data_IF_653641684326
#
_entry.id   IF_653641684326
#
_cell.length_a   1.000
_cell.length_b   1.000
_cell.length_c   1.000
_cell.angle_alpha   90.00
_cell.angle_beta   90.00
_cell.angle_gamma   90.00
#
_symmetry.space_group_name_H-M   'P 1'
#
loop_
_entity.id
_entity.type
_entity.pdbx_description
1 polymer ?
#
# COMPACT_ATOMS: atom_id res chain seq x y z
N UNK A 1 -17.94 11.39 -13.11
CA UNK A 1 -16.31 11.48 -13.25
C UNK A 1 -15.74 11.26 -11.40
N UNK A 2 -15.18 10.21 -11.51
CA UNK A 2 -14.43 9.60 -10.10
C UNK A 2 -13.44 10.75 -9.77
N UNK A 3 -12.35 10.47 -8.67
CA UNK A 3 -11.30 10.92 -8.21
C UNK A 3 -10.13 10.26 -7.50
N UNK A 4 -8.87 10.30 -7.26
CA UNK A 4 -8.18 9.70 -6.50
C UNK A 4 -8.59 9.38 -5.01
N UNK A 5 -9.38 10.30 -4.41
CA UNK A 5 -10.04 9.89 -3.64
C UNK A 5 -10.81 8.74 -3.71
N UNK A 6 -11.69 8.70 -4.11
CA UNK A 6 -12.89 7.80 -4.56
C UNK A 6 -11.72 6.49 -4.67
N UNK A 7 -11.16 6.46 -5.44
CA UNK A 7 -10.64 5.84 -5.91
C UNK A 7 -9.89 4.63 -4.73
N UNK A 8 -8.52 5.59 -3.72
CA UNK A 8 -8.44 5.12 -2.75
C UNK A 8 -8.79 4.15 -1.69
N UNK A 9 -10.11 4.88 -1.60
CA UNK A 9 -11.42 4.31 -0.67
C UNK A 9 -11.64 2.70 -1.17
N UNK A 10 -12.04 2.38 -2.61
CA UNK A 10 -12.24 1.58 -3.09
C UNK A 10 -11.41 0.68 -2.78
N UNK A 11 -9.99 0.67 -3.52
CA UNK A 11 -8.51 0.04 -3.43
C UNK A 11 -8.78 -0.51 -2.35
N UNK A 12 -9.05 0.51 -0.89
CA UNK A 12 -8.78 -0.49 0.71
C UNK A 12 -10.00 -1.12 1.01
N UNK A 13 -11.29 -1.11 0.26
CA UNK A 13 -12.44 -2.04 0.09
C UNK A 13 -11.69 -3.04 -0.55
N UNK A 14 -11.56 -3.21 -1.62
CA UNK A 14 -11.50 -4.30 -2.14
C UNK A 14 -9.86 -5.41 -1.85
N UNK A 15 -9.03 -4.56 -1.09
CA UNK A 15 -8.27 -4.87 -0.51
C UNK A 15 -8.44 -6.00 0.98
N UNK A 16 -9.49 -5.21 1.52
CA UNK A 16 -10.21 -5.79 2.65
C UNK A 16 -10.87 -7.28 2.16
N UNK A 17 -11.35 -7.20 0.96
CA UNK A 17 -12.18 -8.08 0.26
C UNK A 17 -11.10 -9.15 0.08
N UNK A 18 -10.19 -8.76 -1.11
CA UNK A 18 -9.36 -10.69 -1.18
C UNK A 18 -9.02 -10.90 0.12
N UNK A 19 -8.46 -10.21 1.15
CA UNK A 19 -7.48 -10.57 2.05
C UNK A 19 -8.59 -11.61 2.72
N UNK A 20 -10.11 -11.22 3.33
CA UNK A 20 -10.63 -11.64 3.66
C UNK A 20 -11.41 -13.24 2.95
N UNK A 21 -11.03 -13.26 1.66
CA UNK A 21 -11.16 -14.22 1.05
C UNK A 21 -10.06 -15.43 0.93
N UNK A 22 -8.71 -15.03 0.48
CA UNK A 22 -7.83 -15.85 1.06
C UNK A 22 -7.53 -16.68 2.19
N UNK A 23 -8.25 -15.39 3.08
CA UNK A 23 -7.82 -16.43 4.67
C UNK A 23 -9.16 -16.45 5.27
N UNK A 24 -10.05 -16.87 4.46
CA UNK A 24 -11.68 -17.11 4.68
C UNK A 24 -12.01 -18.37 5.36
N UNK A 25 -11.03 -19.47 5.24
CA UNK A 25 -10.25 -20.75 6.19
C UNK A 25 -9.21 -21.13 6.65
N UNK A 26 -8.62 -19.95 7.18
CA UNK A 26 -7.20 -20.02 7.29
C UNK A 26 -7.11 -19.68 8.83
N UNK A 27 -6.43 -20.56 9.81
CA UNK A 27 -6.46 -20.15 11.36
C UNK A 27 -5.21 -19.56 11.27
N UNK A 28 -4.98 -18.48 11.82
CA UNK A 28 -3.50 -17.69 12.67
C UNK A 28 -3.58 -18.19 13.73
N UNK A 29 -2.18 -18.46 14.36
CA UNK A 29 -2.05 -18.59 15.51
C UNK A 29 -3.16 -17.36 16.86
N UNK A 30 -3.07 -16.35 16.11
CA UNK A 30 -3.61 -15.53 17.34
C UNK A 30 -5.18 -14.88 16.33
N UNK A 31 -5.71 -14.72 17.04
CA UNK A 31 -6.99 -13.99 15.78
C UNK A 31 -7.17 -12.28 16.19
N UNK A 32 -5.94 -11.26 16.59
CA UNK A 32 -4.91 -10.17 16.75
C UNK A 32 -4.46 -10.06 15.87
N UNK A 33 -3.55 -11.45 14.84
CA UNK A 33 -2.67 -11.32 14.03
C UNK A 33 -3.56 -11.38 13.05
N UNK A 34 -4.63 -11.93 12.56
CA UNK A 34 -5.35 -11.82 11.59
C UNK A 34 -6.40 -10.36 11.27
N UNK A 35 -6.70 -9.77 12.45
CA UNK A 35 -7.01 -8.39 12.32
C UNK A 35 -5.97 -7.25 12.28
N UNK A 36 -5.21 -7.42 13.00
CA UNK A 36 -3.79 -6.46 12.61
C UNK A 36 -3.69 -6.72 11.04
N UNK A 37 -3.26 -7.79 10.26
CA UNK A 37 -2.91 -8.31 8.33
C UNK A 37 -3.47 -7.51 8.01
N UNK A 38 -4.93 -7.54 8.45
CA UNK A 38 -5.60 -6.93 7.54
C UNK A 38 -5.96 -5.36 7.66
N UNK A 39 -5.86 -4.95 8.71
CA UNK A 39 -5.76 -3.41 8.89
C UNK A 39 -4.61 -2.58 8.19
N UNK A 40 -3.28 -3.40 8.32
CA UNK A 40 -2.42 -3.14 7.56
C UNK A 40 -2.44 -2.57 6.35
N UNK A 41 -2.79 -4.15 5.93
CA UNK A 41 -3.51 -3.79 4.39
C UNK A 41 -4.35 -3.31 3.49
N UNK A 42 -5.29 -2.91 4.20
CA UNK A 42 -6.26 -2.16 4.28
C UNK A 42 -5.42 -0.42 4.17
N UNK A 43 -4.45 0.03 5.29
CA UNK A 43 -4.30 0.96 4.93
C UNK A 43 -3.10 1.03 4.01
N UNK A 44 -2.27 0.22 3.67
CA UNK A 44 -1.40 0.40 2.72
C UNK A 44 -1.85 0.25 1.00
N UNK A 45 -3.30 -0.33 1.04
CA UNK A 45 -3.79 -0.23 0.06
C UNK A 45 -4.69 1.16 -0.25
N UNK A 46 -5.20 2.25 1.10
CA UNK A 46 -5.59 3.13 1.13
C UNK A 46 -4.55 3.94 0.64
N UNK A 47 -3.32 4.22 0.80
CA UNK A 47 -1.94 5.11 0.90
C UNK A 47 -1.51 4.87 -0.73
N UNK A 48 -1.21 4.08 -1.07
CA UNK A 48 -0.41 3.62 -2.21
C UNK A 48 -0.03 4.56 -3.17
N UNK A 49 -1.16 5.01 -3.33
CA UNK A 49 -1.06 6.26 -4.42
C UNK A 49 -1.32 7.91 -3.59
N UNK A 50 -1.02 7.76 -2.67
CA UNK A 50 -1.15 9.49 -1.92
C UNK A 50 -0.15 10.15 -2.20
N UNK A 51 1.21 9.97 -2.80
CA UNK A 51 2.17 10.46 -3.43
C UNK A 51 2.22 11.11 -4.69
N UNK A 52 0.80 10.76 -5.12
CA UNK A 52 0.94 11.14 -6.84
C UNK A 52 0.72 12.45 -7.13
N UNK A 53 1.39 13.21 -7.90
CA UNK A 53 1.41 14.63 -8.26
C UNK A 53 0.19 15.38 -9.21
N UNK A 54 0.15 16.40 -9.29
CA UNK A 54 -0.78 16.75 -10.21
C UNK A 54 -0.77 16.58 -11.67
N UNK A 55 -1.25 16.38 -12.81
CA UNK A 55 -0.92 15.34 -14.19
C UNK A 55 -0.18 13.94 -13.97
N UNK A 56 -0.42 13.14 -12.86
CA UNK A 56 0.32 12.04 -12.41
C UNK A 56 1.59 11.77 -12.78
N UNK A 57 1.79 10.86 -14.08
CA UNK A 57 3.00 10.33 -14.06
C UNK A 57 4.07 11.19 -14.71
N UNK A 58 3.36 12.29 -15.61
CA UNK A 58 4.15 13.42 -16.28
C UNK A 58 4.74 14.30 -15.47
N UNK A 59 4.57 14.51 -13.93
CA UNK A 59 5.28 15.00 -13.07
C UNK A 59 6.16 14.65 -12.56
N UNK A 60 6.48 13.12 -12.97
CA UNK A 60 7.90 12.70 -12.55
C UNK A 60 8.84 13.32 -13.12
N UNK A 61 8.81 13.30 -14.36
CA UNK A 61 10.09 14.39 -14.81
C UNK A 61 10.48 15.42 -14.82
N UNK A 62 9.31 16.06 -13.85
CA UNK A 62 10.52 17.48 -13.32
C UNK A 62 10.71 17.43 -11.58
N UNK A 63 10.64 16.29 -10.83
CA UNK A 63 10.61 15.81 -9.45
C UNK A 63 12.10 15.84 -9.17
N UNK A 64 13.08 15.94 -8.04
CA UNK A 64 14.00 16.15 -7.12
C UNK A 64 14.19 15.11 -7.24
N UNK A 65 15.87 14.56 -7.09
CA UNK A 65 16.37 13.98 -7.11
C UNK A 65 15.76 13.15 -5.57
N UNK A 66 15.96 11.35 -4.90
CA UNK A 66 15.37 11.36 -4.16
C UNK A 66 16.07 11.33 -3.01
N UNK A 67 17.42 11.88 -2.91
CA UNK A 67 18.81 12.70 -1.95
C UNK A 67 17.83 13.78 -1.46
N UNK A 68 17.06 14.86 -2.11
CA UNK A 68 16.57 15.82 -1.86
C UNK A 68 15.54 15.91 -0.86
N UNK A 69 14.50 14.69 -0.82
CA UNK A 69 13.29 14.55 -0.04
C UNK A 69 13.99 14.06 1.24
N UNK A 70 14.56 14.06 1.94
CA UNK A 70 15.59 13.25 2.73
C UNK A 70 14.30 12.31 3.46
N UNK A 71 14.14 11.07 2.91
CA UNK A 71 13.30 10.25 3.17
C UNK A 71 13.88 9.55 4.46
N UNK A 72 13.46 9.30 6.12
CA UNK A 72 14.03 8.98 6.51
C UNK A 72 14.05 7.61 6.87
N UNK A 73 13.27 6.80 6.07
CA UNK A 73 13.35 5.49 6.46
C UNK A 73 14.12 4.77 4.71
N UNK A 74 14.90 6.11 3.91
CA UNK A 74 15.85 5.53 3.15
C UNK A 74 16.82 5.62 3.98
N UNK A 75 17.52 5.89 4.92
CA UNK A 75 18.66 6.39 5.44
C UNK A 75 18.88 5.51 7.16
N UNK A 76 17.38 4.04 6.81
CA UNK A 76 17.67 2.91 7.69
C UNK A 76 18.42 1.76 7.56
N UNK A 77 19.60 1.10 8.45
CA UNK A 77 20.51 0.13 8.25
C UNK A 77 19.34 -1.05 6.96
N UNK A 78 19.70 -1.55 5.90
CA UNK A 78 19.13 -2.41 5.04
C UNK A 78 18.25 -1.86 3.78
N UNK A 79 18.11 -0.28 3.92
CA UNK A 79 17.56 -0.08 2.77
C UNK A 79 18.81 0.79 2.10
N UNK A 80 18.75 0.71 1.00
CA UNK A 80 19.63 1.51 -0.21
C UNK A 80 18.99 1.62 -0.79
N UNK A 81 18.65 2.84 -1.16
CA UNK A 81 18.16 3.42 -2.49
C UNK A 81 19.21 4.37 -3.16
N UNK A 82 19.47 3.91 -4.51
CA UNK A 82 20.12 4.49 -5.46
C UNK A 82 19.78 5.98 -5.59
N UNK A 83 20.84 7.00 -5.66
CA UNK A 83 20.20 8.12 -5.89
C UNK A 83 19.76 8.29 -7.79
N UNK A 84 18.68 8.77 -7.83
CA UNK A 84 17.89 9.08 -9.14
C UNK A 84 17.14 10.15 -8.69
N UNK A 85 16.27 9.81 -9.98
CA UNK A 85 14.86 10.86 -10.02
C UNK A 85 13.86 10.45 -9.21
N UNK A 86 13.31 11.07 -7.89
CA UNK A 86 11.93 10.61 -7.31
C UNK A 86 10.76 10.35 -8.47
N UNK A 87 10.12 9.39 -7.63
CA UNK A 87 8.54 9.30 -8.69
C UNK A 87 7.67 9.15 -6.85
N UNK A 88 6.34 9.25 -8.04
CA UNK A 88 4.95 9.05 -6.84
C UNK A 88 5.34 8.18 -5.65
N UNK A 89 5.96 7.00 -5.91
CA UNK A 89 6.00 5.86 -4.79
C UNK A 89 6.98 6.18 -3.38
N UNK A 90 8.26 7.42 -4.20
CA UNK A 90 8.87 8.11 -3.15
C UNK A 90 8.25 8.39 -2.11
N UNK A 91 7.49 9.82 -3.17
CA UNK A 91 6.53 10.44 -2.21
C UNK A 91 5.42 10.11 -1.36
N UNK A 92 4.69 8.34 -1.82
CA UNK A 92 3.97 8.00 -0.97
C UNK A 92 4.84 7.39 0.41
N UNK A 93 5.88 6.77 0.18
CA UNK A 93 6.88 6.44 1.38
C UNK A 93 7.06 7.43 2.50
N UNK A 94 7.50 9.09 1.68
CA UNK A 94 7.49 9.94 2.46
C UNK A 94 6.31 10.39 3.24
N UNK A 95 5.05 10.34 2.48
CA UNK A 95 4.09 10.92 3.67
C UNK A 95 3.54 9.92 4.37
N UNK A 96 3.79 8.63 4.44
CA UNK A 96 3.50 7.32 5.19
C UNK A 96 4.33 7.37 6.29
N UNK A 97 5.69 7.81 6.89
CA UNK A 97 6.59 7.53 7.29
C UNK A 97 6.63 8.75 8.25
N UNK A 98 6.46 9.97 7.36
CA UNK A 98 7.88 10.99 7.65
C UNK A 98 6.39 12.82 7.43
N UNK A 99 5.36 12.18 7.75
CA UNK A 99 4.19 13.17 7.81
C UNK A 99 3.40 12.94 8.74
N UNK A 100 1.95 14.02 9.00
CA UNK A 100 0.74 14.22 10.19
C UNK A 100 0.13 12.86 9.89
N UNK A 101 0.22 11.82 8.41
CA UNK A 101 0.18 10.41 8.26
C UNK A 101 0.01 9.67 9.17
N UNK A 102 1.50 9.81 9.49
CA UNK A 102 2.37 8.77 10.37
C UNK A 102 1.77 8.94 11.55
N UNK A 103 1.66 10.46 11.98
CA UNK A 103 0.96 10.40 13.62
C UNK A 103 -0.14 10.05 13.47
N UNK A 104 -0.78 9.96 12.61
CA UNK A 104 -2.89 9.65 12.64
C UNK A 104 -2.49 8.28 12.76
N UNK A 105 -1.60 7.66 12.00
CA UNK A 105 -1.64 5.97 12.22
C UNK A 105 -1.25 5.64 13.69
N UNK A 106 -0.22 6.02 14.41
CA UNK A 106 -0.27 5.63 15.30
C UNK A 106 -0.93 6.38 16.27
N UNK A 107 -1.50 6.72 16.47
CA UNK A 107 -2.90 7.80 16.96
C UNK A 107 -3.94 6.70 16.92
N UNK A 108 -4.46 6.30 16.06
CA UNK A 108 -5.50 5.53 15.95
C UNK A 108 -5.64 3.36 15.92
N UNK A 109 -4.06 3.29 15.37
CA UNK A 109 -3.87 1.86 15.10
C UNK A 109 -2.49 1.68 16.30
N UNK A 110 -2.24 1.29 17.29
CA UNK A 110 -1.36 1.17 18.40
C UNK A 110 -0.85 -0.05 17.85
N UNK A 111 -1.08 -0.99 17.36
CA UNK A 111 -0.27 -2.41 16.88
C UNK A 111 0.40 -2.14 15.57
N UNK A 112 0.24 -0.60 14.77
CA UNK A 112 0.33 -0.66 13.53
C UNK A 112 1.67 0.77 13.55
N UNK A 113 2.90 -0.11 13.03
CA UNK A 113 3.94 1.19 12.81
C UNK A 113 3.48 1.61 11.39
N UNK A 114 3.67 2.77 10.91
CA UNK A 114 3.50 3.61 9.87
C UNK A 114 4.33 3.04 8.98
N UNK A 115 5.65 3.06 8.94
CA UNK A 115 6.85 1.85 8.52
C UNK A 115 6.52 0.30 7.90
N UNK A 116 5.52 -0.36 8.63
CA UNK A 116 5.33 -1.47 8.21
C UNK A 116 4.12 -1.30 7.09
N UNK A 117 3.31 -0.41 7.15
CA UNK A 117 2.61 0.33 6.25
C UNK A 117 3.47 0.01 4.66
N UNK A 118 4.33 1.01 5.03
CA UNK A 118 5.51 1.14 4.03
C UNK A 118 5.85 0.18 3.33
N UNK A 119 6.48 -0.75 4.21
CA UNK A 119 6.53 -2.16 3.65
C UNK A 119 6.04 -3.19 2.87
N UNK A 120 4.91 -2.65 2.94
CA UNK A 120 3.64 -3.71 1.99
C UNK A 120 3.52 -3.01 0.61
N UNK A 121 3.36 -1.76 0.33
CA UNK A 121 4.03 -0.27 -0.48
C UNK A 121 5.11 -0.59 -1.15
N UNK A 122 6.00 -0.77 -1.00
CA UNK A 122 7.58 -0.71 -1.70
C UNK A 122 8.16 -2.09 -0.73
N UNK A 123 8.23 -3.06 -1.86
CA UNK A 123 9.03 -4.27 -1.18
C UNK A 123 10.89 -4.52 -1.24
N UNK A 124 10.86 -3.28 -1.49
CA UNK A 124 12.64 -3.01 -1.26
C UNK A 124 13.07 -2.79 -0.17
N UNK A 125 12.06 -2.03 0.73
CA UNK A 125 12.38 -2.04 1.81
C UNK A 125 12.76 -2.63 2.69
N UNK A 126 13.53 -2.78 3.83
CA UNK A 126 13.88 -3.93 4.73
C UNK A 126 12.66 -4.26 5.67
N UNK A 127 12.46 -5.06 5.93
CA UNK A 127 11.56 -5.10 6.85
C UNK A 127 11.94 -6.37 7.75
N UNK A 128 12.20 -6.52 9.33
CA UNK A 128 11.58 -7.21 10.21
C UNK A 128 10.90 -8.62 9.65
N UNK A 129 11.66 -9.79 9.46
CA UNK A 129 10.18 -10.59 9.14
C UNK A 129 9.58 -11.26 10.13
N UNK A 130 9.86 -11.18 11.54
CA UNK A 130 8.49 -11.16 12.38
C UNK A 130 7.33 -10.49 12.81
N UNK A 131 7.91 -9.02 12.15
CA UNK A 131 6.79 -8.40 11.72
C UNK A 131 5.41 -8.99 11.15
N UNK A 132 5.86 -9.77 10.24
CA UNK A 132 4.78 -9.96 9.51
C UNK A 132 4.49 -11.68 9.53
N UNK A 133 5.19 -12.01 10.36
CA UNK A 133 5.13 -13.66 11.13
C UNK A 133 4.22 -14.26 11.81
N UNK A 134 3.46 -15.26 11.63
CA UNK A 134 2.60 -15.82 12.30
C UNK A 134 3.51 -17.41 12.29
N UNK A 135 3.42 -17.69 13.41
CA UNK A 135 4.02 -19.13 13.81
C UNK A 135 5.61 -19.36 13.14
N UNK A 136 5.19 -19.75 11.70
CA UNK A 136 6.59 -19.67 10.11
C UNK A 136 6.40 -19.69 9.40
N UNK A 137 5.63 -18.95 8.98
CA UNK A 137 4.92 -18.48 7.65
C UNK A 137 4.90 -16.43 8.03
N UNK A 138 5.85 -16.05 6.51
CA UNK A 138 6.62 -15.05 6.82
C UNK A 138 4.80 -14.48 5.62
N UNK A 139 4.64 -13.87 5.88
CA UNK A 139 3.17 -13.18 5.15
C UNK A 139 3.10 -12.18 4.31
N UNK A 140 4.36 -11.61 4.55
CA UNK A 140 4.92 -10.21 3.94
C UNK A 140 4.48 -9.99 2.46
N UNK A 141 4.51 -11.30 1.85
CA UNK A 141 4.68 -11.77 0.39
C UNK A 141 3.37 -11.45 0.17
N UNK A 142 2.38 -12.25 0.26
CA UNK A 142 1.17 -12.65 0.48
C UNK A 142 0.27 -11.30 0.76
N UNK A 143 0.46 -10.43 1.30
CA UNK A 143 0.02 -9.18 2.09
C UNK A 143 0.47 -8.40 1.05
N UNK A 144 1.78 -7.74 0.79
CA UNK A 144 2.38 -6.91 -0.32
C UNK A 144 1.58 -7.16 -2.20
N UNK A 145 1.11 -8.36 -2.14
CA UNK A 145 0.80 -8.57 -4.02
C UNK A 145 -0.46 -8.38 -3.57
N UNK A 146 -1.47 -8.09 -2.68
CA UNK A 146 -3.11 -8.01 -2.35
C UNK A 146 -2.86 -6.55 -2.90
N UNK A 147 -1.90 -5.28 -1.85
CA UNK A 147 -1.91 -3.89 -2.82
C UNK A 147 -1.00 -3.69 -3.82
N UNK A 148 -0.27 -4.39 -4.40
CA UNK A 148 0.61 -4.00 -5.45
C UNK A 148 1.21 -5.39 -6.59
N UNK A 149 0.56 -6.02 -7.37
CA UNK A 149 0.89 -6.69 -8.43
C UNK A 149 0.51 -6.71 -9.73
N UNK A 150 0.63 -7.80 -10.70
CA UNK A 150 -0.07 -7.92 -11.87
C UNK A 150 -1.97 -8.24 -11.45
N UNK A 151 -2.47 -8.85 -10.23
CA UNK A 151 -3.85 -8.75 -10.00
C UNK A 151 -4.23 -8.32 -8.80
N UNK A 152 -4.10 -7.30 -8.57
CA UNK A 152 -4.21 -6.44 -7.24
C UNK A 152 -5.64 -5.51 -6.78
N UNK A 153 -5.72 -5.02 -5.99
CA UNK A 153 -6.82 -4.34 -5.30
C UNK A 153 -6.82 -2.61 -6.15
N UNK A 154 -5.89 -2.40 -6.82
CA UNK A 154 -5.79 -1.36 -7.23
C UNK A 154 -5.74 -1.82 -8.56
N UNK A 155 -5.58 -2.41 -9.56
CA UNK A 155 -6.53 -3.09 -10.80
C UNK A 155 -7.72 -3.40 -10.63
N UNK A 156 -8.44 -3.91 -9.56
CA UNK A 156 -9.62 -4.75 -9.61
C UNK A 156 -10.44 -2.51 -9.31
N UNK A 157 -10.14 -2.10 -8.67
CA UNK A 157 -10.98 -0.73 -8.85
C UNK A 157 -10.76 -0.21 -9.87
N UNK A 158 -9.86 0.41 -10.56
CA UNK A 158 -10.08 0.85 -11.55
C UNK A 158 -10.20 0.69 -12.82
N UNK A 159 -9.96 -0.68 -12.82
CA UNK A 159 -10.76 -1.40 -14.40
C UNK A 159 -12.36 -1.38 -13.86
N UNK A 160 -13.47 -1.52 -13.10
CA UNK A 160 -14.37 -1.64 -13.00
C UNK A 160 -14.94 -0.44 -12.57
N UNK A 161 -14.38 0.40 -12.06
CA UNK A 161 -14.67 2.09 -11.99
C UNK A 161 -14.85 2.68 -13.39
N UNK A 162 -13.30 2.47 -14.14
CA UNK A 162 -13.37 3.07 -15.23
C UNK A 162 -14.44 2.95 -16.41
N UNK A 163 -14.65 1.31 -16.77
CA UNK A 163 -15.52 0.59 -17.54
C UNK A 163 -17.06 1.28 -16.65
N UNK A 164 -17.16 1.46 -15.77
CA UNK A 164 -18.70 1.90 -15.36
C UNK A 164 -19.14 3.36 -15.86
N UNK A 165 -17.85 3.82 -15.48
CA UNK A 165 -17.93 5.06 -15.89
C UNK A 165 -17.67 5.98 -17.65
N UNK A 166 -16.84 5.45 -18.37
CA UNK A 166 -17.31 4.76 -19.70
C UNK A 166 -17.92 3.94 -20.63
N UNK A 167 -19.19 3.32 -19.52
CA UNK A 167 -20.30 2.48 -19.91
C UNK A 167 -19.96 1.17 -20.78
N UNK A 168 -18.18 0.93 -21.11
CA UNK A 168 -18.12 -0.68 -21.36
C UNK A 168 -18.13 -1.64 -20.20
N UNK A 169 -18.69 -2.64 -21.09
CA UNK A 169 -18.80 -3.69 -19.81
C UNK A 169 -17.18 -4.47 -19.79
N UNK A 170 -15.84 -4.25 -20.11
CA UNK A 170 -14.33 -4.77 -19.63
C UNK A 170 -13.66 -5.14 -18.38
N UNK A 171 -14.84 -4.11 -17.67
CA UNK A 171 -14.36 -4.74 -15.78
C UNK A 171 -15.16 -5.29 -14.83
N UNK A 172 -16.03 -6.38 -15.73
CA UNK A 172 -16.69 -7.17 -15.00
C UNK A 172 -15.79 -8.08 -14.38
N UNK A 173 -15.42 -8.07 -13.05
CA UNK A 173 -14.33 -9.36 -11.83
C UNK A 173 -15.57 -9.91 -11.59
N UNK A 174 -15.49 -11.38 -11.74
CA UNK A 174 -16.29 -12.05 -10.73
C UNK A 174 -15.90 -12.22 -9.27
N UNK A 175 -16.30 -11.88 -8.68
CA UNK A 175 -16.00 -11.29 -6.67
C UNK A 175 -16.59 -12.66 -5.86
#
# INVERSE_FOLDING_TARGET
>A
THNRFLHSIGVSHIAGKIFDSIFKAYHFQKPSTKARFRQITKLAALLHDIGHGPLSHTTEEVMPQVSELKIAVYSEPGNFQQDRRANHEDYTIKFVTDSNIAALIKKYYADIDPYHVACLIDKNLFCDESVFTDGKINYRPILSQIVSSELDADRMDYLERDSYFCGISYGNIDR
#
